data_IF_845323591907
#
_entry.id   IF_845323591907
#
_cell.length_a   1.000
_cell.length_b   1.000
_cell.length_c   1.000
_cell.angle_alpha   90.00
_cell.angle_beta   90.00
_cell.angle_gamma   90.00
#
_symmetry.space_group_name_H-M   'P 1'
#
loop_
_entity.id
_entity.type
_entity.pdbx_description
1 polymer ?
#
# COMPACT_ATOMS: atom_id res chain seq x y z
N UNK A 1 2.51 -10.40 63.52
CA UNK A 1 1.57 -10.07 62.29
C UNK A 1 1.76 -8.30 61.87
N UNK A 2 2.59 -8.53 61.00
CA UNK A 2 2.44 -7.11 60.24
C UNK A 2 3.81 -7.76 58.53
N UNK A 3 2.37 -8.02 57.80
CA UNK A 3 2.64 -7.91 56.40
C UNK A 3 3.62 -7.23 55.58
N UNK A 4 4.77 -7.33 55.17
CA UNK A 4 5.65 -7.10 54.30
C UNK A 4 4.72 -6.58 53.25
N UNK A 5 4.62 -5.18 53.02
CA UNK A 5 4.09 -4.90 51.59
C UNK A 5 5.54 -4.91 50.55
N UNK A 6 5.48 -6.10 50.25
CA UNK A 6 6.04 -5.96 48.89
C UNK A 6 5.83 -5.04 47.61
N UNK A 7 7.17 -4.45 47.45
CA UNK A 7 6.56 -3.55 46.22
C UNK A 7 6.80 -3.79 45.24
N UNK A 8 5.53 -4.08 44.48
CA UNK A 8 5.88 -3.61 42.81
C UNK A 8 6.48 -2.84 42.27
N UNK A 9 7.34 -2.97 41.41
CA UNK A 9 8.67 -1.53 40.78
C UNK A 9 7.34 -1.64 39.45
N UNK A 10 7.32 -0.30 39.03
CA UNK A 10 6.07 -0.08 37.75
C UNK A 10 6.86 -0.50 36.96
N UNK A 11 6.92 -1.82 35.71
CA UNK A 11 7.36 -2.17 34.85
C UNK A 11 6.78 -0.96 33.70
N UNK A 12 7.22 0.11 34.05
CA UNK A 12 7.20 0.82 32.13
C UNK A 12 8.20 0.26 31.27
N UNK A 13 7.19 -0.87 31.01
CA UNK A 13 8.11 -1.19 29.51
C UNK A 13 6.62 -0.97 28.44
N UNK A 14 6.62 0.41 28.42
CA UNK A 14 6.50 1.03 26.84
C UNK A 14 7.92 -0.03 26.26
N UNK A 15 7.41 -0.94 24.94
CA UNK A 15 8.61 -1.39 24.40
C UNK A 15 7.60 -0.16 23.11
N UNK A 16 8.46 1.34 23.23
CA UNK A 16 8.66 2.69 22.13
C UNK A 16 9.72 1.06 21.30
N UNK A 17 8.73 0.58 20.47
CA UNK A 17 9.72 0.31 18.76
C UNK A 17 10.32 1.25 18.20
N UNK A 18 11.65 1.06 18.14
CA UNK A 18 12.42 2.94 17.61
C UNK A 18 12.17 2.35 16.28
N UNK A 19 11.47 3.76 16.18
CA UNK A 19 11.05 4.28 14.32
C UNK A 19 12.22 4.75 14.14
N UNK A 20 13.44 3.84 14.14
CA UNK A 20 15.19 4.61 13.05
C UNK A 20 14.45 3.56 12.32
N UNK A 21 14.99 4.43 10.82
CA UNK A 21 14.38 3.84 9.27
C UNK A 21 13.78 4.97 9.11
N UNK A 22 14.68 5.88 8.83
CA UNK A 22 14.88 6.94 7.31
C UNK A 22 14.27 6.05 6.12
N UNK A 23 13.58 5.87 5.63
CA UNK A 23 13.03 5.48 4.03
C UNK A 23 13.25 6.46 3.53
N UNK A 24 14.26 7.08 2.73
CA UNK A 24 14.46 7.89 1.57
C UNK A 24 13.66 7.46 0.89
N UNK A 25 12.57 8.47 0.76
CA UNK A 25 11.92 8.21 -0.70
C UNK A 25 10.34 8.34 -0.35
N UNK A 26 9.81 9.12 0.64
CA UNK A 26 8.48 9.44 0.63
C UNK A 26 7.64 10.57 0.63
N UNK A 27 7.49 10.82 -0.62
CA UNK A 27 6.82 11.55 -1.40
C UNK A 27 5.07 12.47 -1.06
N UNK A 28 4.78 11.33 0.00
CA UNK A 28 3.42 10.77 0.18
C UNK A 28 2.99 10.94 1.36
N UNK A 29 3.14 12.01 2.64
CA UNK A 29 2.33 11.99 3.85
C UNK A 29 0.61 11.45 3.73
N UNK A 30 0.48 11.01 4.77
CA UNK A 30 -1.02 10.34 4.83
C UNK A 30 -1.97 11.79 4.59
N UNK A 31 -1.81 11.80 3.17
CA UNK A 31 -3.64 12.87 3.30
C UNK A 31 -4.69 12.12 2.95
N UNK A 32 -5.74 13.00 3.49
CA UNK A 32 -6.94 12.67 3.43
C UNK A 32 -7.66 12.77 2.22
N UNK A 33 -7.70 11.30 1.81
CA UNK A 33 -8.33 11.44 0.46
C UNK A 33 -9.94 11.34 0.68
N UNK A 34 -10.46 11.75 -0.40
CA UNK A 34 -11.75 11.79 0.15
C UNK A 34 -12.43 10.78 -0.85
N UNK A 35 -13.82 10.49 -0.09
CA UNK A 35 -14.22 8.68 -0.59
C UNK A 35 -14.30 8.82 -2.09
N UNK A 36 -15.13 9.93 -3.17
CA UNK A 36 -15.03 9.69 -4.34
C UNK A 36 -13.52 9.77 -5.11
N UNK A 37 -12.31 10.39 -4.68
CA UNK A 37 -11.34 10.17 -5.14
C UNK A 37 -10.52 8.60 -5.06
N UNK A 38 -11.29 8.30 -4.05
CA UNK A 38 -10.90 6.74 -3.47
C UNK A 38 -11.31 5.59 -4.10
N UNK A 39 -12.76 6.11 -4.71
CA UNK A 39 -13.67 5.12 -5.80
C UNK A 39 -12.90 4.88 -6.55
N UNK A 40 -12.36 6.14 -7.08
CA UNK A 40 -11.74 6.77 -8.56
C UNK A 40 -10.72 5.78 -8.33
N UNK A 41 -9.97 6.19 -7.77
CA UNK A 41 -8.16 4.85 -7.08
C UNK A 41 -8.50 3.58 -7.26
N UNK A 42 -9.88 3.26 -6.86
CA UNK A 42 -10.47 1.98 -6.80
C UNK A 42 -10.79 1.35 -8.13
N UNK A 43 -11.20 2.05 -8.92
CA UNK A 43 -11.62 1.41 -10.32
C UNK A 43 -10.05 1.74 -11.14
N UNK A 44 -9.67 2.68 -11.08
CA UNK A 44 -8.35 2.64 -11.69
C UNK A 44 -7.26 1.30 -11.38
N UNK A 45 -7.05 0.74 -10.31
CA UNK A 45 -6.47 0.04 -9.81
C UNK A 45 -7.01 -1.07 -10.09
N UNK A 46 -8.58 -1.91 -10.25
CA UNK A 46 -8.87 -2.50 -10.49
C UNK A 46 -8.89 -3.00 -12.13
N UNK A 47 -9.01 -2.05 -12.86
CA UNK A 47 -8.31 -2.04 -13.85
C UNK A 47 -7.35 -2.12 -14.93
N UNK A 48 -6.28 -1.26 -13.60
CA UNK A 48 -4.43 -1.96 -13.87
C UNK A 48 -4.18 -3.35 -13.38
N UNK A 49 -5.46 -4.04 -12.34
CA UNK A 49 -5.03 -5.28 -12.19
C UNK A 49 -5.40 -6.29 -13.55
N UNK A 50 -6.13 -6.14 -14.36
CA UNK A 50 -5.89 -6.58 -15.53
C UNK A 50 -5.19 -6.38 -16.46
N UNK A 51 -4.51 -5.39 -16.30
CA UNK A 51 -3.36 -4.95 -17.23
C UNK A 51 -2.27 -5.50 -16.87
N UNK A 52 -2.10 -5.95 -15.92
CA UNK A 52 -1.16 -6.59 -15.11
C UNK A 52 -1.24 -7.97 -14.97
N UNK A 53 -2.10 -8.68 -15.26
CA UNK A 53 -2.54 -9.61 -15.16
C UNK A 53 -1.70 -10.64 -15.06
N UNK A 54 -0.71 -11.13 -16.43
CA UNK A 54 -0.07 -12.17 -16.29
C UNK A 54 1.07 -11.92 -15.31
N UNK A 55 1.54 -10.49 -14.86
CA UNK A 55 3.06 -10.35 -14.10
C UNK A 55 2.23 -10.54 -12.64
N UNK A 56 1.03 -10.33 -12.16
CA UNK A 56 0.07 -10.83 -11.14
C UNK A 56 0.29 -12.22 -11.17
N UNK A 57 -0.08 -12.83 -12.31
CA UNK A 57 -0.31 -14.55 -11.92
C UNK A 57 0.93 -15.01 -11.68
N UNK A 58 2.30 -14.41 -11.75
CA UNK A 58 3.64 -15.15 -11.76
C UNK A 58 3.86 -14.75 -9.83
N UNK A 59 3.52 -13.74 -9.92
CA UNK A 59 3.68 -13.53 -8.22
C UNK A 59 2.71 -14.36 -7.46
N UNK A 60 1.66 -14.46 -7.90
CA UNK A 60 0.54 -15.42 -7.24
C UNK A 60 0.92 -17.02 -7.21
N UNK A 61 1.85 -17.35 -8.09
CA UNK A 61 2.40 -18.66 -8.28
C UNK A 61 3.84 -18.53 -7.28
N UNK A 62 4.55 -18.03 -7.23
CA UNK A 62 5.28 -17.62 -6.02
C UNK A 62 4.80 -17.45 -4.61
N UNK A 63 3.69 -16.83 -4.57
CA UNK A 63 3.28 -16.83 -3.50
C UNK A 63 2.49 -18.23 -2.75
N UNK A 64 2.41 -18.55 -3.31
CA UNK A 64 1.11 -20.03 -3.76
C UNK A 64 2.07 -20.73 -2.77
N UNK A 65 1.96 -21.27 -1.65
CA UNK A 65 1.98 -22.18 -0.62
C UNK A 65 2.94 -21.45 0.59
N UNK A 66 3.42 -19.79 0.52
CA UNK A 66 4.59 -19.30 1.34
C UNK A 66 3.43 -18.55 1.79
N UNK A 67 3.67 -17.77 2.59
CA UNK A 67 2.87 -16.96 3.70
C UNK A 67 3.73 -15.84 4.27
N UNK A 68 4.61 -16.74 4.85
CA UNK A 68 5.67 -15.88 5.85
C UNK A 68 7.35 -15.28 4.92
N UNK A 69 7.28 -16.29 3.49
CA UNK A 69 8.49 -15.90 3.31
C UNK A 69 8.72 -15.59 1.73
N UNK A 70 7.12 -14.72 1.94
CA UNK A 70 6.42 -14.51 -0.06
C UNK A 70 7.81 -13.08 0.23
N UNK A 71 7.82 -12.57 0.94
CA UNK A 71 8.47 -10.71 0.96
C UNK A 71 9.93 -11.50 0.55
N UNK A 72 10.02 -12.29 1.02
CA UNK A 72 11.29 -12.28 0.55
C UNK A 72 12.07 -13.09 -0.91
N UNK A 73 11.16 -14.01 -0.41
CA UNK A 73 11.41 -15.21 -2.17
C UNK A 73 10.78 -14.96 -2.96
N UNK A 74 10.23 -14.07 -3.01
CA UNK A 74 9.04 -13.44 -4.53
C UNK A 74 9.57 -12.38 -4.71
N UNK A 75 11.05 -11.38 -3.89
CA UNK A 75 10.76 -10.12 -3.91
C UNK A 75 10.79 -9.81 -5.55
N UNK A 76 11.49 -10.46 -6.33
CA UNK A 76 11.80 -9.90 -7.73
C UNK A 76 10.46 -9.87 -8.46
N UNK A 77 9.49 -11.20 -8.18
CA UNK A 77 8.18 -11.15 -9.09
C UNK A 77 7.21 -9.98 -8.47
N UNK A 78 7.38 -9.55 -7.41
CA UNK A 78 6.80 -8.46 -6.12
C UNK A 78 7.46 -6.78 -7.06
N UNK A 79 8.61 -6.58 -7.33
CA UNK A 79 8.74 -5.72 -7.66
C UNK A 79 8.53 -5.26 -8.94
N UNK A 80 7.92 -5.97 -10.05
CA UNK A 80 7.53 -6.56 -11.14
C UNK A 80 6.49 -5.98 -11.54
N UNK A 81 5.65 -6.41 -10.49
CA UNK A 81 4.29 -6.55 -9.78
C UNK A 81 3.82 -4.90 -9.64
N UNK A 82 4.82 -4.27 -8.68
CA UNK A 82 4.22 -3.14 -7.99
C UNK A 82 4.78 -2.33 -9.60
N UNK A 83 6.11 -2.27 -10.14
CA UNK A 83 6.51 -1.34 -10.87
C UNK A 83 5.31 -1.10 -12.07
N UNK A 84 4.59 -2.05 -12.68
CA UNK A 84 3.03 -2.57 -13.19
C UNK A 84 2.37 -1.94 -12.82
N UNK A 85 2.20 -1.74 -11.30
CA UNK A 85 0.82 -0.83 -10.52
C UNK A 85 0.99 0.11 -10.34
N UNK A 86 2.22 0.24 -10.11
CA UNK A 86 2.97 2.09 -10.20
C UNK A 86 2.75 2.94 -11.37
N UNK A 87 2.65 2.37 -12.66
CA UNK A 87 2.14 3.29 -13.75
C UNK A 87 0.82 3.67 -13.76
N UNK A 88 0.27 3.13 -13.24
CA UNK A 88 -1.54 3.40 -13.07
C UNK A 88 -1.72 4.21 -11.88
N UNK A 89 -1.11 3.73 -11.00
CA UNK A 89 -1.61 4.38 -9.40
C UNK A 89 -0.61 5.75 -9.27
N UNK A 90 -0.09 6.34 -10.19
CA UNK A 90 0.74 7.56 -9.62
C UNK A 90 -0.20 8.91 -10.21
N UNK A 91 0.16 9.66 -9.31
CA UNK A 91 -0.89 11.07 -9.16
C UNK A 91 -0.80 11.66 -10.43
N UNK A 92 -0.04 12.01 -10.94
CA UNK A 92 0.05 12.25 -12.64
C UNK A 92 -0.63 11.77 -13.27
N UNK A 93 -0.71 9.92 -13.55
CA UNK A 93 -1.98 9.26 -14.24
C UNK A 93 -3.72 9.79 -13.97
N UNK A 94 -3.33 10.01 -12.58
CA UNK A 94 -4.69 9.94 -11.63
C UNK A 94 -5.25 11.39 -12.49
N UNK A 95 -4.33 12.56 -12.46
CA UNK A 95 -4.55 13.70 -12.94
C UNK A 95 -4.86 13.53 -14.63
N UNK A 96 -4.40 13.13 -14.97
CA UNK A 96 -4.52 12.94 -16.64
C UNK A 96 -6.08 12.10 -16.78
N UNK A 97 -6.42 11.02 -16.15
CA UNK A 97 -7.39 10.33 -16.06
C UNK A 97 -8.90 11.31 -15.51
N UNK A 98 -8.57 11.99 -14.80
CA UNK A 98 -9.54 13.01 -14.12
C UNK A 98 -9.51 14.07 -14.95
N UNK A 99 -8.96 14.78 -16.26
CA UNK A 99 -9.06 15.51 -17.25
C UNK A 99 -10.08 14.61 -18.39
N UNK A 100 -9.73 13.73 -18.92
CA UNK A 100 -10.30 12.57 -19.91
C UNK A 100 -11.67 12.41 -18.98
N UNK A 101 -11.83 12.44 -18.20
CA UNK A 101 -13.02 11.84 -17.43
C UNK A 101 -13.93 13.24 -17.72
N UNK A 102 -13.72 14.48 -16.57
CA UNK A 102 -13.94 15.61 -17.11
C UNK A 102 -14.40 15.67 -18.90
N UNK A 103 -13.33 15.80 -20.13
CA UNK A 103 -13.64 15.78 -21.41
C UNK A 103 -14.96 15.27 -22.03
N UNK A 104 -14.70 13.59 -21.82
CA UNK A 104 -15.67 12.97 -22.07
C UNK A 104 -16.59 13.39 -21.39
N UNK A 105 -17.26 13.43 -19.91
CA UNK A 105 -18.91 14.03 -19.24
C UNK A 105 -18.87 15.23 -20.51
N UNK A 106 -18.27 15.80 -21.00
CA UNK A 106 -18.91 17.13 -21.05
C UNK A 106 -19.03 17.02 -22.71
N UNK A 107 -18.60 15.91 -23.44
CA UNK A 107 -19.24 16.22 -24.77
C UNK A 107 -20.41 14.95 -25.17
N UNK A 108 -20.23 14.40 -23.52
CA UNK A 108 -21.85 13.57 -23.89
C UNK A 108 -23.33 14.97 -23.46
N UNK A 109 -22.45 16.03 -22.91
CA UNK A 109 -23.49 17.41 -22.73
C UNK A 109 -24.46 17.83 -23.97
#
# INVERSE_FOLDING_TARGET
>A
MHWCAIARPPIRHCILRPRGGERHGDPGGCRRVSHEEEGRRSKMKAQALKECDPIVAKFAECAKGRTFSVIWACRAQSKETNACLHQYTNDEAFAKYKKLYEEETSQKL
#
